data_IF_163857415936
#
_entry.id   IF_163857415936
#
_cell.length_a   1.000
_cell.length_b   1.000
_cell.length_c   1.000
_cell.angle_alpha   90.00
_cell.angle_beta   90.00
_cell.angle_gamma   90.00
#
_symmetry.space_group_name_H-M   'P 1'
#
loop_
_entity.id
_entity.type
_entity.pdbx_description
1 polymer ?
#
# COMPACT_ATOMS: atom_id res chain seq x y z
N UNK A 1 13.06 -6.97 -14.90
CA UNK A 1 11.88 -6.62 -14.35
C UNK A 1 10.97 -6.96 -14.92
N UNK A 2 9.94 -7.92 -14.60
CA UNK A 2 9.15 -8.75 -15.61
C UNK A 2 7.56 -8.20 -15.02
N UNK A 3 6.96 -7.81 -15.43
CA UNK A 3 5.32 -7.55 -15.56
C UNK A 3 4.44 -8.69 -15.98
N UNK A 4 3.85 -9.44 -15.12
CA UNK A 4 3.13 -10.35 -15.78
C UNK A 4 1.71 -9.59 -16.66
N UNK A 5 1.70 -10.75 -17.59
CA UNK A 5 0.70 -10.70 -18.61
C UNK A 5 -0.53 -10.15 -18.42
N UNK A 6 -0.93 -10.96 -17.21
CA UNK A 6 -2.65 -10.45 -17.24
C UNK A 6 -2.91 -9.21 -16.46
N UNK A 7 -1.47 -8.43 -15.60
CA UNK A 7 -1.78 -7.47 -15.32
C UNK A 7 -1.67 -6.64 -16.40
N UNK A 8 -0.63 -6.81 -17.29
CA UNK A 8 -0.99 -6.05 -18.83
C UNK A 8 -2.39 -5.90 -19.62
N UNK A 9 -2.87 -6.99 -19.71
CA UNK A 9 -3.64 -7.18 -20.35
C UNK A 9 -5.43 -6.66 -19.55
N UNK A 10 -5.07 -6.74 -17.93
CA UNK A 10 -6.50 -6.48 -17.09
C UNK A 10 -6.69 -4.42 -17.44
N UNK A 11 -5.10 -4.26 -17.47
CA UNK A 11 -4.63 -2.60 -17.49
C UNK A 11 -5.05 -2.02 -19.01
N UNK A 12 -4.86 -2.90 -20.10
CA UNK A 12 -5.10 -2.80 -21.31
C UNK A 12 -6.88 -2.47 -22.14
N UNK A 13 -7.55 -3.65 -21.17
CA UNK A 13 -8.90 -3.99 -21.30
C UNK A 13 -10.01 -2.54 -20.00
N UNK A 14 -8.83 -1.73 -19.52
CA UNK A 14 -9.57 -1.09 -18.49
C UNK A 14 -9.44 0.48 -19.76
N UNK A 15 -10.53 1.95 -19.60
CA UNK A 15 -10.68 2.48 -20.07
C UNK A 15 -9.87 3.46 -19.71
N UNK A 16 -8.99 4.31 -20.72
CA UNK A 16 -7.86 4.83 -19.93
C UNK A 16 -7.72 5.99 -18.95
N UNK A 17 -9.03 6.59 -19.06
CA UNK A 17 -9.89 7.54 -17.49
C UNK A 17 -9.97 7.02 -16.30
N UNK A 18 -9.68 5.55 -16.56
CA UNK A 18 -10.40 4.74 -15.43
C UNK A 18 -8.80 3.96 -15.05
N UNK A 19 -7.86 3.73 -15.83
CA UNK A 19 -6.51 3.07 -15.59
C UNK A 19 -6.20 3.31 -14.01
N UNK A 20 -6.21 4.82 -13.38
CA UNK A 20 -5.44 5.22 -11.98
C UNK A 20 -6.34 4.37 -10.76
N UNK A 21 -7.71 4.30 -11.23
CA UNK A 21 -8.12 3.63 -10.12
C UNK A 21 -7.66 2.36 -10.40
N UNK A 22 -8.04 1.13 -11.74
CA UNK A 22 -7.60 0.15 -11.31
C UNK A 22 -6.04 -0.31 -11.11
N UNK A 23 -4.87 0.83 -11.30
CA UNK A 23 -3.76 0.38 -11.18
C UNK A 23 -3.59 1.10 -8.94
N UNK A 24 -4.85 1.55 -8.56
CA UNK A 24 -5.18 1.44 -7.26
C UNK A 24 -5.10 0.41 -6.86
N UNK A 25 -6.26 -0.31 -7.29
CA UNK A 25 -7.62 -1.94 -7.30
C UNK A 25 -5.96 -3.18 -7.00
N UNK A 26 -5.29 -2.86 -8.42
CA UNK A 26 -4.50 -4.03 -8.17
C UNK A 26 -3.13 -3.71 -7.08
N UNK A 27 -2.94 -2.69 -6.48
CA UNK A 27 -1.87 -2.25 -5.54
C UNK A 27 -2.66 -3.00 -4.47
N UNK A 28 -3.83 -2.96 -3.98
CA UNK A 28 -4.19 -3.27 -3.00
C UNK A 28 -4.19 -4.48 -3.16
N UNK A 29 -5.04 -5.25 -3.63
CA UNK A 29 -5.00 -6.88 -3.78
C UNK A 29 -3.48 -7.20 -3.61
N UNK A 30 -2.48 -6.65 -4.41
CA UNK A 30 -1.00 -7.28 -4.38
C UNK A 30 -0.34 -7.30 -2.50
N UNK A 31 -1.39 -5.89 -2.05
CA UNK A 31 -0.97 -5.52 -0.59
C UNK A 31 -1.46 -6.39 -0.03
N UNK A 32 -2.48 -7.09 -0.22
CA UNK A 32 -3.07 -8.16 0.78
C UNK A 32 -2.45 -9.84 0.64
N UNK A 33 -1.95 -10.06 -0.45
CA UNK A 33 -1.57 -10.87 -0.63
C UNK A 33 0.12 -11.23 -0.45
N UNK A 34 0.70 -9.96 -0.16
CA UNK A 34 1.77 -9.56 0.67
C UNK A 34 1.35 -10.21 2.29
N UNK A 35 1.23 -9.32 2.33
CA UNK A 35 0.56 -9.27 3.90
C UNK A 35 0.39 -10.97 4.87
N UNK A 36 -0.15 -11.91 3.79
CA UNK A 36 -0.27 -13.25 4.00
C UNK A 36 1.09 -14.45 3.90
N UNK A 37 1.74 -13.02 3.13
CA UNK A 37 3.58 -14.26 3.47
C UNK A 37 4.19 -14.26 4.71
N UNK A 38 3.95 -15.27 5.47
CA UNK A 38 5.00 -15.78 6.31
C UNK A 38 6.36 -14.97 6.05
N UNK A 39 6.30 -14.39 7.42
CA UNK A 39 7.85 -13.24 7.75
C UNK A 39 8.13 -11.73 7.03
N UNK A 40 6.74 -11.72 6.26
CA UNK A 40 6.77 -10.00 5.74
C UNK A 40 6.26 -9.63 7.37
N UNK A 41 7.29 -8.52 7.14
CA UNK A 41 6.77 -7.62 8.39
C UNK A 41 5.88 -5.84 8.28
N UNK A 42 6.17 -5.70 7.11
CA UNK A 42 6.02 -4.26 6.25
C UNK A 42 5.94 -4.48 4.92
N UNK A 43 5.71 -3.21 4.41
CA UNK A 43 5.54 -2.71 2.80
C UNK A 43 6.31 -1.32 2.50
N UNK A 44 7.11 -1.23 1.72
CA UNK A 44 6.92 0.34 1.07
C UNK A 44 6.54 0.24 -0.21
N UNK A 45 5.67 1.46 -0.23
CA UNK A 45 5.36 1.94 -1.17
C UNK A 45 5.69 3.15 -1.84
N UNK A 46 5.93 2.98 -3.44
CA UNK A 46 6.92 3.46 -3.70
C UNK A 46 5.83 4.85 -5.02
N UNK A 47 5.03 5.88 -4.88
CA UNK A 47 4.27 6.49 -5.43
C UNK A 47 5.05 7.81 -6.17
N UNK A 48 5.38 6.96 -7.60
CA UNK A 48 6.29 8.02 -8.36
C UNK A 48 5.70 8.90 -8.20
N UNK A 49 5.84 10.10 -8.40
CA UNK A 49 4.91 11.15 -8.85
C UNK A 49 3.22 11.61 -8.88
N UNK A 50 3.16 10.70 -7.91
CA UNK A 50 1.62 10.43 -7.37
C UNK A 50 1.49 9.99 -5.64
N UNK A 51 2.24 10.57 -5.04
CA UNK A 51 2.22 10.58 -3.56
C UNK A 51 0.54 10.84 -3.19
N UNK A 52 -0.17 11.57 -3.79
CA UNK A 52 -1.48 11.49 -3.38
C UNK A 52 -2.56 10.67 -3.33
N UNK A 53 -2.21 9.24 -4.14
CA UNK A 53 -2.45 8.35 -4.00
C UNK A 53 -2.62 7.49 -3.02
N UNK A 54 -1.14 7.52 -2.10
CA UNK A 54 -1.09 6.46 -0.89
C UNK A 54 -1.72 6.78 0.32
N UNK A 55 -2.41 8.13 0.02
CA UNK A 55 -4.32 7.88 1.48
C UNK A 55 -4.63 7.36 1.33
N UNK A 56 -5.19 7.10 -0.26
CA UNK A 56 -6.37 6.00 -0.68
C UNK A 56 -6.05 4.31 -0.60
N UNK A 57 -4.54 4.39 -0.60
CA UNK A 57 -4.04 2.91 -1.05
C UNK A 57 -4.46 2.45 0.35
N UNK A 58 -3.79 3.21 1.13
CA UNK A 58 -3.40 2.59 2.99
C UNK A 58 -4.73 2.46 3.38
N UNK A 59 -5.62 3.21 3.04
CA UNK A 59 -7.11 3.17 3.74
C UNK A 59 -7.62 2.15 2.97
N UNK A 60 -7.55 1.82 1.99
CA UNK A 60 -8.40 0.64 1.36
C UNK A 60 -7.74 -0.73 1.38
N UNK A 61 -6.23 -0.26 1.85
CA UNK A 61 -5.36 -1.83 2.47
C UNK A 61 -5.90 -2.29 3.81
N UNK A 62 -6.46 -1.35 4.94
CA UNK A 62 -6.61 -1.53 6.19
C UNK A 62 -5.82 -1.02 6.63
N UNK A 63 -4.37 -0.20 6.50
CA UNK A 63 -3.15 0.25 7.16
C UNK A 63 -3.22 1.32 7.54
N UNK A 64 -4.30 2.21 7.43
CA UNK A 64 -4.83 3.63 8.32
C UNK A 64 -5.85 3.48 8.84
N UNK A 65 -5.75 3.86 10.19
CA UNK A 65 -5.00 4.21 10.80
C UNK A 65 -3.57 4.05 11.07
N UNK A 66 -2.53 4.74 11.13
CA UNK A 66 -1.44 4.21 11.84
C UNK A 66 -1.15 3.62 13.33
N UNK A 67 -0.79 2.33 13.65
CA UNK A 67 -0.85 1.99 15.12
C UNK A 67 -0.51 2.69 15.60
N UNK A 68 -1.55 2.78 16.84
CA UNK A 68 -1.09 3.62 17.74
C UNK A 68 0.00 3.23 18.63
N UNK A 69 1.30 3.73 18.87
CA UNK A 69 2.43 3.68 19.69
C UNK A 69 1.86 3.94 21.25
N UNK A 70 1.18 2.73 22.20
CA UNK A 70 1.98 3.02 23.51
C UNK A 70 3.10 3.32 24.01
N UNK A 71 3.40 4.84 23.87
CA UNK A 71 4.77 5.21 24.85
C UNK A 71 4.36 5.28 26.47
N UNK A 72 5.27 4.31 27.03
CA UNK A 72 5.36 4.31 28.41
C UNK A 72 6.38 5.34 28.23
N UNK A 73 6.62 6.50 28.81
CA UNK A 73 7.38 7.64 29.28
C UNK A 73 7.70 7.19 31.08
N UNK A 74 8.74 6.02 30.69
CA UNK A 74 9.37 6.60 32.31
C UNK A 74 10.23 7.74 32.85
N UNK A 75 9.55 8.06 33.75
CA UNK A 75 9.68 9.34 34.39
C UNK A 75 11.21 8.96 35.39
N UNK A 76 12.03 8.93 34.25
CA UNK A 76 13.67 8.73 35.33
C UNK A 76 14.60 9.73 33.72
N UNK A 77 14.42 10.30 33.62
CA UNK A 77 15.16 11.23 33.19
C UNK A 77 14.95 12.70 33.47
N UNK A 78 15.24 13.40 34.78
CA UNK A 78 15.52 14.59 35.37
C UNK A 78 16.53 15.00 34.89
N UNK A 79 17.46 15.83 34.15
CA UNK A 79 18.69 16.92 34.50
C UNK A 79 18.20 18.26 34.36
#
# INVERSE_FOLDING_TARGET
MDIPQALIDRLAKTPKAAQPEEGIRICSEIIEQVRDIPGVSGLHIMAVHWAESVPEIVSRAGLYPRPGVKIEINKQVVL
#
